data_IF_047101735713
#
_entry.id   IF_047101735713
#
_cell.length_a   1.000
_cell.length_b   1.000
_cell.length_c   1.000
_cell.angle_alpha   90.00
_cell.angle_beta   90.00
_cell.angle_gamma   90.00
#
_symmetry.space_group_name_H-M   'P 1'
#
loop_
_entity.id
_entity.type
_entity.pdbx_description
1 polymer ?
#
# COMPACT_ATOMS: atom_id res chain seq x y z
N UNK A 1 31.95 14.41 -1.08
CA UNK A 1 31.53 13.65 -0.06
C UNK A 1 30.50 12.25 0.37
N UNK A 2 29.74 11.98 0.66
CA UNK A 2 28.84 11.11 0.57
C UNK A 2 28.24 10.70 -0.53
N UNK A 3 27.77 11.49 -0.96
CA UNK A 3 26.72 11.56 -2.69
C UNK A 3 27.84 10.94 -3.55
N UNK A 4 29.36 11.61 -3.69
CA UNK A 4 29.65 11.34 -4.74
C UNK A 4 29.87 9.56 -4.79
N UNK A 5 30.24 9.55 -3.28
CA UNK A 5 30.68 7.79 -3.26
C UNK A 5 29.44 7.02 -3.34
N UNK A 6 28.41 7.37 -2.83
CA UNK A 6 27.07 6.53 -3.25
C UNK A 6 26.92 6.85 -4.78
N UNK A 7 27.07 7.93 -5.59
CA UNK A 7 27.00 7.50 -7.00
C UNK A 7 27.98 6.99 -7.34
N UNK A 8 29.44 6.72 -7.29
CA UNK A 8 30.35 6.35 -7.88
C UNK A 8 29.70 4.61 -7.90
N UNK A 9 29.70 4.18 -6.47
CA UNK A 9 29.01 2.59 -6.24
C UNK A 9 28.11 2.43 -7.06
N UNK A 10 26.98 2.92 -7.19
CA UNK A 10 25.87 2.95 -8.22
C UNK A 10 25.99 2.77 -9.73
N UNK A 11 26.83 3.87 -10.41
CA UNK A 11 27.57 3.80 -11.45
C UNK A 11 28.51 2.26 -11.93
N UNK A 12 28.98 1.98 -10.74
CA UNK A 12 30.37 0.76 -10.94
C UNK A 12 29.06 -0.68 -10.95
N UNK A 13 28.14 -0.98 -9.79
CA UNK A 13 27.47 -1.81 -9.51
C UNK A 13 26.57 -2.02 -10.32
N UNK A 14 25.69 -0.72 -10.58
CA UNK A 14 24.32 -1.02 -11.60
C UNK A 14 23.24 -1.06 -10.70
N UNK A 15 23.11 -0.49 -9.21
CA UNK A 15 22.50 -0.37 -8.27
C UNK A 15 22.95 0.49 -7.16
N UNK A 16 21.84 1.40 -6.50
CA UNK A 16 22.25 1.93 -5.36
C UNK A 16 22.84 1.01 -3.98
N UNK A 17 23.71 1.35 -3.68
CA UNK A 17 24.33 0.64 -2.40
C UNK A 17 23.58 0.93 -0.82
N UNK A 18 22.47 1.64 -0.70
CA UNK A 18 21.71 1.60 0.52
C UNK A 18 20.52 2.71 -0.53
N UNK A 19 19.43 2.56 0.66
CA UNK A 19 17.85 3.40 0.13
C UNK A 19 18.40 4.33 -0.06
N UNK A 20 18.06 5.01 -1.35
CA UNK A 20 18.09 6.37 -1.83
C UNK A 20 17.09 7.05 -2.55
N UNK A 21 15.40 6.63 -2.10
CA UNK A 21 14.39 6.29 -2.42
C UNK A 21 14.03 7.95 -2.83
N UNK A 22 14.27 8.75 -1.37
CA UNK A 22 13.78 10.12 -1.39
C UNK A 22 14.62 10.62 -2.00
N UNK A 23 15.65 10.95 -2.83
CA UNK A 23 16.96 11.77 -3.38
C UNK A 23 16.70 10.67 -5.04
N UNK A 24 16.22 9.95 -5.09
CA UNK A 24 16.08 9.26 -6.99
C UNK A 24 15.52 9.75 -7.22
N UNK A 25 15.67 9.59 -8.67
CA UNK A 25 14.95 10.55 -9.72
C UNK A 25 14.16 9.59 -10.12
N UNK A 26 13.85 8.67 -10.24
CA UNK A 26 12.38 7.60 -10.49
C UNK A 26 11.46 7.79 -9.61
N UNK A 27 11.62 8.56 -8.37
CA UNK A 27 10.03 8.82 -7.50
C UNK A 27 9.72 9.84 -8.17
N UNK A 28 10.46 10.86 -9.48
CA UNK A 28 9.42 11.99 -10.24
C UNK A 28 8.75 11.64 -11.48
N UNK A 29 7.48 11.91 -11.28
CA UNK A 29 6.76 11.64 -12.63
C UNK A 29 7.27 12.80 -13.60
N UNK A 30 7.06 12.11 -15.17
CA UNK A 30 6.88 12.87 -16.16
C UNK A 30 7.02 14.01 -16.19
N UNK A 31 5.59 14.72 -15.76
CA UNK A 31 5.23 16.02 -15.65
C UNK A 31 5.61 16.72 -15.04
N UNK A 32 6.30 16.58 -14.12
CA UNK A 32 6.62 17.10 -12.81
C UNK A 32 8.35 17.52 -13.27
N UNK A 33 8.99 17.61 -14.73
CA UNK A 33 9.79 18.03 -15.43
C UNK A 33 9.30 19.27 -15.74
N UNK A 34 7.73 19.77 -15.85
CA UNK A 34 7.05 21.13 -15.87
C UNK A 34 7.52 22.40 -15.58
N UNK A 35 7.93 23.68 -16.52
CA UNK A 35 8.51 24.59 -16.10
C UNK A 35 8.10 25.47 -14.81
N UNK A 36 6.55 25.50 -14.99
CA UNK A 36 5.24 26.23 -13.84
C UNK A 36 5.40 25.54 -13.18
N UNK A 37 5.31 23.70 -13.25
CA UNK A 37 5.25 22.99 -12.06
C UNK A 37 6.40 23.30 -11.13
N UNK A 38 7.89 23.05 -11.69
CA UNK A 38 8.99 23.50 -11.18
C UNK A 38 9.68 24.48 -10.05
N UNK A 39 8.63 25.78 -10.93
CA UNK A 39 9.28 27.07 -10.29
C UNK A 39 8.26 27.01 -9.04
N UNK A 40 7.35 26.63 -8.95
CA UNK A 40 6.27 27.17 -7.75
C UNK A 40 6.83 25.62 -6.75
N UNK A 41 6.65 24.85 -7.37
CA UNK A 41 6.52 23.76 -6.17
C UNK A 41 8.13 23.84 -5.63
N UNK A 42 9.81 24.14 -5.92
CA UNK A 42 10.61 24.25 -5.52
C UNK A 42 10.79 25.50 -4.57
N UNK A 43 9.70 26.11 -4.87
CA UNK A 43 9.83 27.41 -3.62
C UNK A 43 9.47 27.06 -2.39
N UNK A 44 8.33 26.64 -2.85
CA UNK A 44 7.60 25.41 -1.41
C UNK A 44 8.90 24.69 -0.72
N UNK A 45 8.99 23.68 -1.54
CA UNK A 45 10.05 22.90 -1.05
C UNK A 45 11.43 23.04 -0.39
N UNK A 46 11.89 24.50 -1.40
CA UNK A 46 12.86 25.05 -0.04
C UNK A 46 12.63 25.77 1.30
N UNK A 47 11.31 26.25 1.29
CA UNK A 47 10.38 26.91 2.36
C UNK A 47 10.04 26.27 4.10
N UNK A 48 9.99 24.53 3.46
CA UNK A 48 9.98 23.84 4.02
C UNK A 48 10.62 23.40 5.08
N UNK A 49 12.11 23.59 4.57
CA UNK A 49 13.33 23.02 5.24
C UNK A 49 13.51 23.92 6.53
N UNK A 50 12.72 24.68 6.69
CA UNK A 50 13.00 25.55 7.66
C UNK A 50 11.51 25.59 8.51
N UNK A 51 10.50 25.04 8.28
CA UNK A 51 9.52 25.09 8.62
C UNK A 51 8.97 23.81 9.75
N UNK A 52 7.72 23.39 10.73
CA UNK A 52 7.58 22.63 11.29
C UNK A 52 7.36 21.21 10.32
N UNK A 53 7.57 20.39 10.59
CA UNK A 53 7.42 19.12 9.59
C UNK A 53 6.03 18.28 10.37
N UNK A 54 4.98 18.89 10.11
CA UNK A 54 3.34 17.83 10.86
C UNK A 54 3.96 16.55 10.37
N UNK A 55 3.16 15.88 10.64
CA UNK A 55 2.33 14.57 10.32
C UNK A 55 1.14 14.93 9.21
N UNK A 56 1.41 14.24 8.45
CA UNK A 56 0.41 14.76 7.20
C UNK A 56 0.58 15.69 5.93
N UNK A 57 1.98 16.47 6.26
CA UNK A 57 1.87 17.72 5.70
C UNK A 57 1.31 17.61 4.49
N UNK A 58 1.20 18.42 3.43
CA UNK A 58 0.85 18.52 2.01
C UNK A 58 0.88 19.41 1.79
N UNK A 59 1.83 19.45 0.67
CA UNK A 59 2.04 20.06 -0.08
C UNK A 59 0.96 21.28 -0.83
N UNK A 60 1.27 22.30 -0.88
CA UNK A 60 -0.08 23.75 -1.45
C UNK A 60 -0.05 24.21 -2.65
N UNK A 61 1.50 23.87 -3.20
CA UNK A 61 1.47 24.73 -4.91
C UNK A 61 1.42 23.13 -5.37
N UNK A 62 0.91 24.02 -7.10
CA UNK A 62 1.29 23.00 -8.56
C UNK A 62 0.52 21.71 -7.77
N UNK A 63 -0.59 21.46 -7.53
CA UNK A 63 -2.13 20.85 -6.98
C UNK A 63 -2.80 20.63 -8.07
N UNK A 64 -3.85 19.23 -8.23
CA UNK A 64 -4.65 19.39 -9.02
C UNK A 64 -4.37 19.01 -10.63
N UNK A 65 -3.20 18.34 -10.78
CA UNK A 65 -3.10 18.37 -12.02
C UNK A 65 -2.96 16.66 -12.41
N UNK A 66 -2.99 15.85 -11.67
CA UNK A 66 -3.45 14.17 -11.76
C UNK A 66 -4.74 14.22 -10.82
N UNK A 67 -5.93 14.18 -11.75
CA UNK A 67 -7.11 13.63 -10.92
C UNK A 67 -7.79 12.56 -11.47
N UNK A 68 -8.59 11.55 -10.81
CA UNK A 68 -9.68 10.56 -10.99
C UNK A 68 -10.87 11.24 -11.70
N UNK A 69 -11.42 10.53 -12.85
CA UNK A 69 -12.53 10.90 -12.68
C UNK A 69 -13.73 11.36 -11.66
N UNK A 70 -14.13 10.96 -10.72
CA UNK A 70 -14.65 10.75 -9.50
C UNK A 70 -14.06 12.07 -8.50
N UNK A 71 -13.35 12.55 -9.33
CA UNK A 71 -12.81 14.00 -8.34
C UNK A 71 -13.75 15.52 -7.87
N UNK A 72 -14.28 15.90 -8.94
CA UNK A 72 -15.72 16.16 -8.47
C UNK A 72 -16.87 15.97 -7.62
N UNK A 73 -17.04 14.50 -7.71
CA UNK A 73 -17.96 13.67 -7.53
C UNK A 73 -17.72 13.50 -5.73
N UNK A 74 -16.46 13.38 -5.50
CA UNK A 74 -16.05 13.14 -4.35
C UNK A 74 -15.83 14.20 -3.74
N UNK A 75 -15.34 15.27 -4.31
CA UNK A 75 -15.01 16.41 -3.66
C UNK A 75 -16.55 17.40 -3.30
N UNK A 76 -17.46 17.25 -3.82
CA UNK A 76 -19.14 17.90 -3.42
C UNK A 76 -19.71 16.76 -2.29
N UNK A 77 -18.84 15.61 -2.18
CA UNK A 77 -19.29 14.93 -0.96
C UNK A 77 -18.59 14.68 0.34
N UNK A 78 -17.54 16.14 0.20
CA UNK A 78 -16.70 16.22 1.39
C UNK A 78 -15.64 15.66 1.50
N UNK A 79 -14.94 14.91 0.26
CA UNK A 79 -13.84 14.68 0.22
C UNK A 79 -12.61 16.08 0.30
N UNK A 80 -11.47 15.53 1.57
CA UNK A 80 -10.45 16.35 1.58
C UNK A 80 -9.31 16.09 1.24
N UNK A 81 -8.38 16.59 -0.38
CA UNK A 81 -7.86 15.82 -0.98
C UNK A 81 -6.27 16.22 -0.38
N UNK A 82 -5.07 14.58 -0.38
CA UNK A 82 -4.06 15.18 -0.54
C UNK A 82 -3.31 14.57 -1.85
N UNK A 83 -1.90 14.57 -1.62
CA UNK A 83 -1.12 14.54 -3.18
C UNK A 83 -0.21 13.43 -2.73
N UNK A 84 -0.23 12.26 -3.49
CA UNK A 84 1.01 11.35 -3.67
C UNK A 84 1.35 11.55 -5.65
N UNK A 85 2.50 11.53 -5.76
CA UNK A 85 2.82 11.44 -7.24
C UNK A 85 2.27 12.21 -8.29
N UNK A 86 1.99 13.11 -7.85
CA UNK A 86 1.01 14.17 -8.75
C UNK A 86 -0.42 13.73 -8.19
N UNK A 87 -1.19 12.63 -8.16
CA UNK A 87 -2.36 12.28 -8.06
C UNK A 87 -3.31 13.00 -6.57
N UNK A 88 -4.21 13.66 -7.02
CA UNK A 88 -5.22 14.23 -5.76
C UNK A 88 -6.23 12.98 -5.32
N UNK A 89 -5.78 12.58 -4.43
CA UNK A 89 -6.71 11.66 -3.89
C UNK A 89 -7.45 11.58 -2.02
N UNK A 90 -8.67 11.06 -2.32
CA UNK A 90 -9.52 11.58 -1.33
C UNK A 90 -8.60 11.04 0.03
N UNK A 91 -8.37 11.68 1.20
CA UNK A 91 -7.44 11.06 2.15
C UNK A 91 -8.41 11.06 3.52
N UNK A 92 -9.61 12.07 3.37
CA UNK A 92 -10.74 11.93 4.55
C UNK A 92 -11.89 12.19 4.05
N UNK A 93 -13.29 12.33 4.27
CA UNK A 93 -14.60 12.81 4.24
C UNK A 93 -14.64 13.53 5.39
N UNK A 94 -14.86 14.70 5.39
CA UNK A 94 -15.95 15.71 6.14
C UNK A 94 -16.94 15.90 6.44
N UNK A 95 -17.79 15.79 7.49
CA UNK A 95 -18.96 15.76 8.14
C UNK A 95 -19.59 17.04 8.14
N UNK A 96 -18.76 18.08 8.45
CA UNK A 96 -18.81 19.68 8.77
C UNK A 96 -18.20 19.96 7.50
N UNK A 97 -19.17 20.59 6.59
CA UNK A 97 -18.87 21.74 5.96
C UNK A 97 -17.77 23.07 5.79
N UNK A 98 -17.56 23.10 6.97
CA UNK A 98 -16.63 24.22 7.46
C UNK A 98 -15.63 23.94 7.91
N UNK A 99 -15.18 22.72 7.54
CA UNK A 99 -13.86 22.07 7.69
C UNK A 99 -12.68 21.64 6.85
N UNK A 100 -13.29 22.35 5.37
CA UNK A 100 -12.79 20.82 4.52
C UNK A 100 -11.32 21.29 3.90
N UNK A 101 -10.38 20.90 4.96
CA UNK A 101 -8.96 21.43 5.00
C UNK A 101 -8.32 21.10 6.38
N UNK A 102 -7.15 20.31 5.76
CA UNK A 102 -6.21 20.34 6.83
C UNK A 102 -5.64 21.49 8.08
N UNK A 103 -5.86 21.20 9.35
CA UNK A 103 -5.38 21.80 10.42
C UNK A 103 -4.41 20.96 11.49
N UNK A 104 -3.10 20.95 10.91
CA UNK A 104 -1.77 19.89 11.50
C UNK A 104 -1.74 19.97 12.97
N UNK A 105 -1.82 19.25 13.62
CA UNK A 105 -1.63 18.87 15.04
C UNK A 105 -0.26 17.53 15.19
N UNK A 106 0.23 17.57 16.44
CA UNK A 106 1.18 16.44 17.01
C UNK A 106 0.41 15.63 17.55
N UNK A 107 -0.58 16.01 17.88
CA UNK A 107 -1.76 15.31 18.44
C UNK A 107 -2.77 14.67 17.64
N UNK A 108 -3.54 14.03 18.61
CA UNK A 108 -4.88 13.93 17.33
C UNK A 108 -4.99 14.90 16.39
N UNK A 109 -5.55 14.55 14.99
CA UNK A 109 -5.18 15.65 13.67
C UNK A 109 -7.35 15.96 13.81
N UNK A 110 -7.42 16.81 12.81
CA UNK A 110 -8.69 17.46 12.94
C UNK A 110 -9.99 16.29 12.33
N UNK A 111 -8.84 15.67 11.36
CA UNK A 111 -9.78 14.26 10.55
C UNK A 111 -9.97 13.37 11.70
N UNK A 112 -9.47 13.26 12.89
CA UNK A 112 -9.62 12.09 13.75
C UNK A 112 -10.77 11.13 13.74
N UNK A 113 -11.47 12.05 14.34
CA UNK A 113 -13.33 11.25 14.33
C UNK A 113 -13.79 11.30 12.97
N UNK A 114 -13.98 11.60 11.93
CA UNK A 114 -14.13 11.23 10.53
C UNK A 114 -13.45 9.91 10.38
N UNK A 115 -11.93 9.83 10.38
CA UNK A 115 -11.30 8.21 10.07
C UNK A 115 -11.54 7.65 10.88
N UNK A 116 -12.65 7.79 12.42
CA UNK A 116 -12.81 6.81 13.14
C UNK A 116 -14.01 6.35 12.60
N UNK A 117 -15.03 7.16 12.16
CA UNK A 117 -16.48 6.52 11.61
C UNK A 117 -16.12 5.75 10.11
N UNK A 118 -15.19 6.26 9.29
CA UNK A 118 -14.82 5.39 8.28
C UNK A 118 -14.30 4.50 8.49
N UNK A 119 -13.04 4.17 9.17
CA UNK A 119 -12.45 2.84 9.89
C UNK A 119 -13.83 1.79 10.60
N UNK A 120 -14.36 2.29 11.52
CA UNK A 120 -15.50 1.63 12.30
C UNK A 120 -16.49 0.99 10.53
N UNK A 121 -16.91 1.75 10.13
CA UNK A 121 -17.68 1.62 8.93
C UNK A 121 -17.28 0.05 7.89
N UNK A 122 -15.93 -0.02 7.93
CA UNK A 122 -15.07 -1.02 7.21
C UNK A 122 -15.39 -1.80 8.28
N UNK A 123 -14.57 -1.52 9.25
CA UNK A 123 -15.13 -3.08 10.00
C UNK A 123 -16.43 -3.70 10.55
N UNK A 124 -17.45 -2.61 10.71
CA UNK A 124 -18.78 -3.54 11.27
C UNK A 124 -19.92 -3.20 10.02
N UNK A 125 -19.82 -2.65 8.76
CA UNK A 125 -20.47 -2.51 7.88
C UNK A 125 -19.57 -2.62 6.03
N UNK A 126 -19.65 -1.31 5.25
CA UNK A 126 -19.70 -1.29 3.91
C UNK A 126 -18.70 0.21 3.98
N UNK A 127 -17.64 0.44 3.73
CA UNK A 127 -16.95 1.35 2.64
C UNK A 127 -16.70 1.60 1.21
N UNK A 128 -16.05 2.45 0.70
CA UNK A 128 -15.78 2.38 -1.01
C UNK A 128 -14.68 3.58 -1.14
N UNK A 129 -13.49 2.77 -1.36
CA UNK A 129 -12.22 4.32 -1.55
C UNK A 129 -12.39 4.22 -2.95
N UNK A 130 -11.99 5.19 -3.46
CA UNK A 130 -11.11 5.74 -4.75
C UNK A 130 -9.84 5.69 -4.95
N UNK A 131 -9.09 4.61 -5.47
CA UNK A 131 -7.95 3.87 -5.47
C UNK A 131 -7.28 3.61 -7.17
N UNK A 132 -8.05 4.76 -7.79
CA UNK A 132 -7.61 5.16 -9.12
C UNK A 132 -6.32 5.65 -9.03
N UNK A 133 -5.38 5.93 -8.28
CA UNK A 133 -4.45 6.58 -8.13
C UNK A 133 -3.62 5.47 -8.35
N UNK A 134 -3.49 3.66 -8.37
CA UNK A 134 -2.56 2.51 -8.32
C UNK A 134 -2.40 2.92 -9.41
N UNK A 135 -0.37 2.57 -9.97
CA UNK A 135 -0.31 2.52 -10.53
C UNK A 135 -0.47 0.95 -11.21
N UNK A 136 -1.04 0.87 -12.65
CA UNK A 136 -1.60 -0.23 -13.22
C UNK A 136 -0.73 -0.41 -14.55
N UNK A 137 0.01 -1.61 -14.61
CA UNK A 137 1.10 -1.68 -15.47
C UNK A 137 0.91 -2.82 -16.26
N UNK A 138 0.59 -2.88 -17.61
CA UNK A 138 0.42 -3.82 -18.84
C UNK A 138 1.44 -4.64 -19.03
N UNK A 139 1.70 -6.13 -18.80
CA UNK A 139 2.49 -6.82 -19.55
C UNK A 139 2.26 -7.34 -20.84
N UNK A 140 2.23 -7.11 -21.98
CA UNK A 140 1.71 -8.03 -22.83
C UNK A 140 2.81 -8.59 -23.89
N UNK A 141 2.27 -10.31 -24.04
CA UNK A 141 3.34 -10.33 -25.39
C UNK A 141 3.32 -11.96 -25.20
N UNK A 142 3.99 -12.54 -26.07
CA UNK A 142 4.54 -14.20 -25.75
C UNK A 142 5.43 -14.60 -24.83
N UNK A 143 6.75 -13.64 -25.05
CA UNK A 143 7.75 -14.15 -23.52
C UNK A 143 6.86 -13.39 -22.45
N UNK A 144 5.90 -13.12 -21.63
CA UNK A 144 5.66 -12.40 -20.89
C UNK A 144 5.45 -13.15 -19.78
N UNK A 145 4.91 -14.46 -19.86
CA UNK A 145 4.96 -15.18 -18.27
C UNK A 145 6.21 -15.40 -17.80
N UNK A 146 7.66 -16.28 -18.64
CA UNK A 146 8.74 -16.23 -18.16
C UNK A 146 9.71 -15.05 -18.08
N UNK A 147 9.32 -14.18 -18.27
CA UNK A 147 9.88 -12.42 -18.19
C UNK A 147 9.69 -12.40 -16.21
N UNK A 148 7.96 -12.43 -16.33
CA UNK A 148 7.63 -12.28 -14.53
C UNK A 148 8.04 -13.25 -14.10
N UNK A 149 7.98 -14.59 -14.37
CA UNK A 149 8.69 -15.54 -13.58
C UNK A 149 9.45 -15.33 -13.02
N UNK A 150 10.84 -14.91 -13.83
CA UNK A 150 11.91 -14.47 -13.73
C UNK A 150 12.76 -13.67 -12.55
N UNK A 151 11.63 -11.90 -12.78
CA UNK A 151 11.30 -10.85 -11.83
C UNK A 151 10.41 -11.45 -10.21
N UNK A 152 9.71 -11.88 -10.70
CA UNK A 152 8.70 -11.95 -9.54
C UNK A 152 9.26 -13.59 -8.37
N UNK A 153 9.02 -13.09 -7.16
CA UNK A 153 9.43 -14.08 -5.93
C UNK A 153 8.51 -15.25 -6.11
N UNK A 154 7.36 -14.86 -6.12
CA UNK A 154 6.05 -15.72 -5.86
C UNK A 154 6.14 -16.85 -8.07
N UNK A 155 5.04 -17.55 -7.72
CA UNK A 155 4.98 -18.40 -8.92
C UNK A 155 3.78 -17.71 -9.47
N UNK A 156 4.21 -17.35 -10.74
CA UNK A 156 3.19 -16.62 -12.06
C UNK A 156 2.41 -17.13 -12.71
N UNK A 157 3.16 -18.33 -12.94
CA UNK A 157 2.15 -19.33 -14.10
C UNK A 157 1.35 -20.18 -13.01
N UNK A 158 0.15 -19.18 -13.14
CA UNK A 158 -1.18 -19.95 -12.62
C UNK A 158 -2.30 -19.45 -13.70
N UNK A 159 -3.46 -19.84 -13.57
CA UNK A 159 -4.36 -20.13 -14.75
C UNK A 159 -4.91 -18.69 -14.60
N UNK A 160 -5.68 -18.01 -15.92
CA UNK A 160 -6.51 -17.38 -15.65
C UNK A 160 -7.34 -17.14 -14.89
N UNK A 161 -7.37 -15.78 -14.79
CA UNK A 161 -8.18 -15.46 -13.31
C UNK A 161 -7.67 -15.27 -12.02
N UNK A 162 -6.26 -16.15 -11.77
CA UNK A 162 -5.76 -15.92 -11.03
C UNK A 162 -4.85 -14.45 -10.09
N UNK A 163 -5.13 -14.04 -9.31
CA UNK A 163 -4.85 -13.06 -8.50
C UNK A 163 -3.21 -13.43 -7.30
N UNK A 164 -1.98 -13.07 -7.49
CA UNK A 164 -0.43 -13.60 -7.29
C UNK A 164 0.16 -12.15 -6.33
N UNK A 165 -0.19 -12.11 -5.14
CA UNK A 165 0.79 -10.96 -4.13
C UNK A 165 2.09 -11.59 -4.70
N UNK A 166 2.51 -10.52 -4.92
CA UNK A 166 4.52 -10.99 -5.24
C UNK A 166 5.50 -9.84 -4.95
N UNK A 167 6.78 -9.82 -4.57
CA UNK A 167 7.93 -8.94 -4.64
C UNK A 167 8.45 -8.92 -5.62
N UNK A 168 9.34 -8.23 -6.10
CA UNK A 168 10.46 -8.43 -7.11
C UNK A 168 11.79 -7.79 -6.10
N UNK A 169 12.20 -9.02 -6.64
CA UNK A 169 13.79 -8.93 -5.53
C UNK A 169 14.79 -8.48 -6.15
N UNK A 170 16.12 -7.42 -5.48
CA UNK A 170 17.20 -7.55 -5.59
C UNK A 170 18.38 -8.50 -5.83
N UNK A 171 19.24 -8.67 -6.47
CA UNK A 171 20.36 -10.00 -6.03
C UNK A 171 20.61 -9.86 -4.57
N UNK A 172 20.56 -9.32 -3.49
CA UNK A 172 20.42 -9.71 -1.92
C UNK A 172 19.21 -9.59 -1.35
N UNK A 173 18.37 -10.02 -2.12
CA UNK A 173 17.03 -10.66 -1.80
C UNK A 173 16.15 -9.36 -0.69
N UNK A 174 16.38 -7.92 -1.15
CA UNK A 174 16.26 -6.47 -0.86
C UNK A 174 14.87 -6.67 -1.63
N UNK A 175 13.65 -6.13 -1.00
CA UNK A 175 12.25 -5.71 -1.84
C UNK A 175 12.24 -4.44 -3.18
N UNK A 176 12.55 -4.46 -4.24
CA UNK A 176 12.42 -3.87 -4.89
C UNK A 176 11.14 -2.96 -5.59
N UNK A 177 10.27 -4.42 -5.61
CA UNK A 177 8.83 -3.77 -5.70
C UNK A 177 7.92 -4.71 -4.69
N UNK A 178 6.87 -4.49 -4.45
CA UNK A 178 5.77 -4.69 -3.67
C UNK A 178 4.55 -4.77 -4.60
N UNK A 179 3.49 -5.96 -5.03
CA UNK A 179 2.65 -5.58 -6.21
C UNK A 179 1.82 -6.61 -5.92
N UNK A 180 0.66 -6.93 -6.67
CA UNK A 180 -0.20 -7.76 -7.23
C UNK A 180 0.06 -8.21 -9.17
N UNK A 181 0.08 -9.54 -8.79
CA UNK A 181 0.04 -9.72 -10.83
C UNK A 181 -1.27 -10.76 -10.87
N UNK A 182 -2.07 -10.17 -11.68
CA UNK A 182 -3.00 -10.64 -12.54
C UNK A 182 -3.19 -11.23 -13.58
N UNK A 183 -3.03 -12.70 -14.02
CA UNK A 183 -3.07 -13.24 -14.83
C UNK A 183 -4.79 -12.78 -15.94
N UNK A 184 -4.65 -12.09 -17.15
CA UNK A 184 -5.57 -11.35 -17.68
C UNK A 184 -5.93 -12.58 -19.13
N UNK A 185 -5.16 -13.12 -19.58
CA UNK A 185 -5.44 -14.19 -20.62
C UNK A 185 -3.43 -15.12 -20.47
N UNK A 186 -3.79 -15.99 -21.44
CA UNK A 186 -2.50 -16.60 -21.90
C UNK A 186 -0.91 -15.95 -21.55
N UNK A 187 -0.62 -15.20 -22.13
CA UNK A 187 0.07 -13.87 -22.57
C UNK A 187 0.27 -12.25 -21.80
N UNK A 188 -0.77 -12.17 -21.38
CA UNK A 188 -1.31 -11.12 -20.63
C UNK A 188 -1.20 -11.10 -19.02
N UNK A 189 -0.94 -9.96 -18.65
CA UNK A 189 -0.87 -9.92 -17.01
C UNK A 189 -0.95 -8.06 -17.18
N UNK A 190 -1.62 -8.00 -16.01
CA UNK A 190 -2.02 -6.84 -15.05
C UNK A 190 -1.31 -6.84 -14.01
N UNK A 191 0.07 -5.35 -13.70
CA UNK A 191 0.40 -5.55 -12.30
C UNK A 191 0.03 -4.21 -11.63
N UNK A 192 -0.35 -4.31 -10.40
CA UNK A 192 -0.68 -3.29 -9.76
C UNK A 192 -0.50 -2.91 -8.53
N UNK A 193 0.60 -1.50 -8.33
CA UNK A 193 1.35 -1.02 -7.60
C UNK A 193 1.30 0.14 -7.09
N UNK A 194 1.97 0.67 -5.84
CA UNK A 194 1.75 1.85 -5.26
C UNK A 194 1.97 2.67 -6.42
N UNK A 195 0.77 4.01 -5.79
CA UNK A 195 0.90 5.40 -6.94
C UNK A 195 2.51 5.77 -6.90
N UNK A 196 3.25 5.92 -5.92
CA UNK A 196 4.21 6.61 -5.53
C UNK A 196 5.79 5.62 -5.93
N UNK A 197 5.38 4.56 -6.32
CA UNK A 197 6.49 3.85 -6.83
C UNK A 197 6.39 3.20 -8.14
N UNK A 198 5.19 3.36 -8.97
CA UNK A 198 5.05 3.30 -10.48
C UNK A 198 6.20 3.60 -11.07
N UNK A 199 6.72 4.44 -11.51
CA UNK A 199 7.82 4.85 -12.17
C UNK A 199 9.25 4.00 -11.99
N UNK A 200 9.63 3.99 -10.91
CA UNK A 200 10.58 3.34 -10.12
C UNK A 200 10.03 1.14 -10.45
N UNK A 201 8.71 0.99 -10.59
CA UNK A 201 8.89 -0.59 -11.20
C UNK A 201 8.62 -0.05 -12.61
N UNK A 202 8.42 0.67 -13.15
CA UNK A 202 8.14 0.93 -14.94
C UNK A 202 10.06 0.74 -14.83
N UNK A 203 10.84 1.34 -14.44
CA UNK A 203 11.98 1.60 -14.51
C UNK A 203 12.83 0.24 -14.40
N UNK A 204 12.31 -0.81 -13.57
CA UNK A 204 12.77 -2.24 -12.57
C UNK A 204 12.46 -3.16 -14.37
N UNK A 205 10.77 -2.93 -14.76
CA UNK A 205 10.67 -3.73 -15.40
C UNK A 205 11.34 -3.67 -16.59
N UNK A 206 12.06 -2.12 -17.33
CA UNK A 206 12.57 -1.51 -18.24
C UNK A 206 14.42 -2.34 -18.62
N UNK A 207 14.48 -2.03 -17.22
CA UNK A 207 15.92 -2.72 -16.82
C UNK A 207 15.98 -4.28 -17.47
N UNK A 208 15.33 -4.81 -17.05
CA UNK A 208 15.23 -6.39 -17.22
C UNK A 208 14.40 -6.95 -18.87
N UNK A 209 13.72 -5.93 -19.24
CA UNK A 209 13.26 -6.31 -21.09
C UNK A 209 14.67 -6.19 -21.78
N UNK A 210 14.96 -7.36 -21.81
CA UNK A 210 16.39 -7.44 -22.79
C UNK A 210 15.66 -9.11 -23.67
N UNK A 211 15.92 -8.71 -24.96
CA UNK A 211 16.56 -9.96 -25.75
C UNK A 211 14.55 -11.13 -25.83
N UNK A 212 13.42 -10.15 -25.06
CA UNK A 212 12.07 -10.80 -24.82
C UNK A 212 11.15 -10.01 -25.71
N UNK A 213 10.39 -10.64 -26.36
CA UNK A 213 8.81 -10.19 -27.35
C UNK A 213 7.82 -9.69 -26.05
N UNK A 214 8.25 -8.48 -25.69
CA UNK A 214 6.73 -7.98 -24.42
C UNK A 214 6.89 -6.76 -24.95
N UNK A 215 5.28 -6.11 -24.58
CA UNK A 215 5.11 -4.75 -24.57
C UNK A 215 4.97 -4.35 -22.89
N UNK A 216 5.25 -3.11 -22.56
CA UNK A 216 5.42 -2.80 -20.88
C UNK A 216 4.37 -1.48 -20.85
N UNK A 217 3.10 -1.49 -20.66
CA UNK A 217 2.61 -0.25 -20.69
C UNK A 217 2.16 0.69 -19.71
N UNK A 218 2.00 1.48 -18.87
CA UNK A 218 1.51 2.21 -18.25
C UNK A 218 -0.04 2.89 -18.45
N UNK A 219 -0.60 1.77 -17.60
CA UNK A 219 -2.26 1.73 -18.04
C UNK A 219 -2.96 2.51 -16.90
N UNK A 220 -2.39 3.02 -16.00
CA UNK A 220 -2.97 3.81 -14.94
C UNK A 220 -4.68 4.65 -15.21
N UNK A 221 -3.60 5.57 -16.05
CA UNK A 221 -5.07 6.34 -16.52
C UNK A 221 -6.62 5.64 -17.17
N UNK A 222 -5.91 4.86 -17.91
CA UNK A 222 -7.30 4.24 -18.16
C UNK A 222 -8.45 3.63 -17.77
N UNK A 223 -7.78 3.26 -16.35
CA UNK A 223 -8.95 2.52 -15.64
C UNK A 223 -9.43 3.22 -14.63
N UNK A 224 -10.27 3.58 -13.96
CA UNK A 224 -10.59 4.21 -12.11
C UNK A 224 -10.86 2.40 -11.56
N UNK A 225 -10.51 2.24 -10.31
CA UNK A 225 -10.16 1.57 -9.10
C UNK A 225 -11.31 1.90 -8.24
N UNK A 226 -12.49 1.37 -8.11
CA UNK A 226 -13.61 1.69 -6.98
C UNK A 226 -12.92 0.35 -5.96
N UNK A 227 -12.37 0.65 -5.14
CA UNK A 227 -12.64 -0.38 -4.05
C UNK A 227 -13.35 -0.70 -2.24
N UNK A 228 -14.32 -1.80 -2.62
CA UNK A 228 -15.74 -1.86 -2.08
C UNK A 228 -15.49 -3.09 -0.62
N UNK A 229 -15.05 -2.64 0.17
CA UNK A 229 -14.47 -3.02 1.76
C UNK A 229 -15.54 -3.00 2.84
N UNK A 230 -15.28 -4.62 3.87
CA UNK A 230 -16.31 -4.20 4.55
C UNK A 230 -17.41 -5.48 4.68
N UNK A 231 -17.53 -6.15 6.02
CA UNK A 231 -18.41 -7.13 6.05
C UNK A 231 -19.39 -7.60 4.84
N UNK A 232 -20.51 -6.25 4.77
CA UNK A 232 -21.43 -5.65 4.22
C UNK A 232 -21.16 -5.92 2.22
N UNK A 233 -19.85 -5.55 1.90
CA UNK A 233 -19.82 -5.48 0.55
C UNK A 233 -20.53 -6.68 -0.37
N UNK A 234 -20.87 -7.42 0.24
CA UNK A 234 -20.99 -8.77 -0.79
C UNK A 234 -22.64 -8.41 -1.39
N UNK A 235 -23.31 -7.83 0.00
CA UNK A 235 -24.43 -7.36 -0.22
C UNK A 235 -24.99 -6.03 -1.48
N UNK A 236 -24.11 -5.17 -1.03
CA UNK A 236 -24.00 -4.32 -2.23
C UNK A 236 -24.04 -4.11 -3.50
N UNK A 237 -22.58 -5.31 -4.14
CA UNK A 237 -22.12 -5.58 -5.18
C UNK A 237 -23.43 -6.97 -5.79
N UNK A 238 -24.47 -7.49 -4.87
CA UNK A 238 -25.75 -8.25 -5.00
C UNK A 238 -26.80 -7.31 -5.79
N UNK A 239 -26.25 -6.41 -4.82
CA UNK A 239 -27.59 -5.43 -5.20
C UNK A 239 -27.77 -4.39 -6.42
N UNK A 240 -26.41 -4.83 -7.12
CA UNK A 240 -26.26 -3.80 -8.44
C UNK A 240 -25.73 -4.00 -9.59
N UNK A 241 -25.35 -5.69 -9.07
CA UNK A 241 -25.31 -6.62 -10.17
C UNK A 241 -25.81 -7.89 -10.63
N UNK A 242 -26.16 -8.91 -11.49
CA UNK A 242 -26.75 -10.26 -11.56
C UNK A 242 -25.50 -11.12 -11.19
N UNK A 243 -24.63 -10.66 -11.20
CA UNK A 243 -22.90 -11.83 -11.21
C UNK A 243 -23.23 -12.31 -9.40
N UNK A 244 -22.66 -13.80 -9.91
CA UNK A 244 -21.79 -14.34 -7.97
C UNK A 244 -20.93 -14.03 -7.47
N UNK A 245 -21.17 -13.42 -6.19
CA UNK A 245 -19.75 -13.05 -5.54
C UNK A 245 -19.90 -13.81 -3.86
N UNK A 246 -20.74 -14.83 -4.33
CA UNK A 246 -20.28 -16.31 -2.90
C UNK A 246 -18.65 -16.64 -3.37
N UNK A 247 -18.70 -17.52 -2.68
CA UNK A 247 -17.06 -17.80 -1.94
C UNK A 247 -16.79 -18.98 -3.33
N UNK A 248 -17.81 -19.49 -3.57
CA UNK A 248 -17.63 -20.64 -4.84
C UNK A 248 -17.80 -19.87 -6.08
N UNK A 249 -19.18 -18.86 -6.10
CA UNK A 249 -18.68 -18.22 -7.44
C UNK A 249 -17.88 -17.18 -7.93
N UNK A 250 -17.40 -16.89 -6.56
CA UNK A 250 -15.80 -15.48 -6.92
C UNK A 250 -14.96 -16.05 -5.85
N UNK A 251 -13.67 -16.82 -5.80
CA UNK A 251 -13.16 -17.18 -4.62
C UNK A 251 -12.18 -16.12 -4.29
N UNK A 252 -11.67 -16.00 -3.08
CA UNK A 252 -10.63 -15.21 -2.40
C UNK A 252 -9.00 -15.19 -3.88
N UNK A 253 -8.69 -14.29 -4.41
CA UNK A 253 -7.50 -14.45 -5.01
C UNK A 253 -7.52 -14.36 -6.51
N UNK A 254 -8.93 -14.17 -6.51
CA UNK A 254 -9.31 -14.79 -8.36
C UNK A 254 -9.77 -12.81 -9.00
N UNK A 255 -10.06 -12.74 -10.21
CA UNK A 255 -11.12 -11.93 -10.75
C UNK A 255 -11.64 -12.41 -11.62
N UNK A 256 -13.03 -11.53 -12.00
CA UNK A 256 -13.33 -12.27 -13.10
C UNK A 256 -14.10 -10.58 -13.46
N UNK A 257 -15.21 -10.43 -14.53
CA UNK A 257 -15.58 -9.66 -15.42
C UNK A 257 -16.87 -9.79 -14.76
N UNK A 258 -17.81 -8.64 -14.41
CA UNK A 258 -18.56 -8.71 -13.82
C UNK A 258 -20.17 -7.08 -14.44
N UNK A 259 -21.12 -6.88 -14.07
CA UNK A 259 -21.66 -6.06 -14.42
C UNK A 259 -22.36 -5.14 -13.55
N UNK A 260 -22.03 -4.15 -13.30
CA UNK A 260 -22.55 -3.00 -12.59
C UNK A 260 -23.44 -2.12 -12.93
N UNK A 261 -24.91 -2.03 -13.36
CA UNK A 261 -25.97 -1.26 -13.29
C UNK A 261 -25.84 -1.82 -15.20
N UNK A 262 -25.29 -0.47 -15.79
CA UNK A 262 -25.06 -0.72 -17.41
C UNK A 262 -23.77 -0.73 -17.75
N UNK A 263 -23.00 -0.86 -16.80
CA UNK A 263 -21.16 -0.70 -16.97
C UNK A 263 -20.56 -2.37 -16.74
N UNK A 264 -20.21 -2.44 -17.48
CA UNK A 264 -18.80 -3.67 -17.29
C UNK A 264 -17.47 -3.22 -16.73
N UNK A 265 -17.16 -4.11 -15.38
CA UNK A 265 -15.67 -3.90 -14.90
C UNK A 265 -15.00 -5.58 -14.80
N UNK A 266 -14.15 -5.50 -13.91
CA UNK A 266 -13.17 -6.31 -13.78
C UNK A 266 -13.39 -6.11 -12.41
N UNK A 267 -13.80 -7.49 -11.54
CA UNK A 267 -13.56 -7.15 -9.73
C UNK A 267 -12.44 -8.39 -9.75
N UNK A 268 -11.43 -7.59 -8.57
CA UNK A 268 -10.74 -8.30 -8.01
C UNK A 268 -10.97 -8.72 -6.83
N UNK A 269 -11.13 -9.90 -6.07
CA UNK A 269 -10.96 -10.24 -4.60
C UNK A 269 -10.23 -10.65 -3.71
N UNK A 270 -9.58 -8.89 -3.36
CA UNK A 270 -8.58 -8.98 -2.90
C UNK A 270 -8.77 -7.87 -1.67
N UNK A 271 -7.78 -7.70 -0.74
CA UNK A 271 -8.14 -6.49 0.61
C UNK A 271 -6.64 -6.20 1.17
N UNK A 272 -6.62 -5.00 0.84
CA UNK A 272 -5.63 -4.22 1.57
C UNK A 272 -6.11 -3.71 3.37
N UNK A 273 -7.25 -3.49 3.31
CA UNK A 273 -7.92 -3.70 4.96
C UNK A 273 -8.08 -4.25 5.62
N UNK A 274 -7.90 -5.74 5.10
CA UNK A 274 -8.46 -7.20 5.86
C UNK A 274 -9.64 -7.35 6.16
N UNK A 275 -10.71 -7.34 5.32
CA UNK A 275 -12.01 -7.55 5.44
C UNK A 275 -12.41 -8.02 4.23
N UNK A 276 -13.07 -8.58 4.07
CA UNK A 276 -14.21 -9.24 2.84
C UNK A 276 -14.38 -7.96 1.94
N UNK A 277 -13.79 -7.89 0.62
CA UNK A 277 -14.18 -6.71 -0.38
C UNK A 277 -13.62 -7.10 -1.82
N UNK A 278 -13.83 -6.36 -2.28
CA UNK A 278 -13.13 -5.83 -3.98
C UNK A 278 -12.89 -4.77 -4.59
N UNK A 279 -11.17 -4.97 -5.36
CA UNK A 279 -11.27 -3.56 -6.02
C UNK A 279 -12.02 -3.68 -7.07
N UNK A 280 -12.62 -3.12 -7.70
CA UNK A 280 -13.55 -2.94 -9.01
C UNK A 280 -12.47 -2.05 -10.18
N UNK A 281 -12.13 -2.52 -10.96
CA UNK A 281 -11.52 -1.96 -11.90
C UNK A 281 -12.52 -1.79 -13.12
N UNK A 282 -12.56 -0.39 -13.75
CA UNK A 282 -13.19 -0.45 -14.42
C UNK A 282 -12.98 1.17 -15.96
N UNK A 283 -13.15 0.86 -17.28
CA UNK A 283 -12.68 2.45 -17.89
C UNK A 283 -13.08 2.99 -17.76
N UNK A 284 -12.56 4.34 -17.21
CA UNK A 284 -12.30 5.87 -17.03
C UNK A 284 -13.72 5.85 -17.13
N UNK A 285 -14.13 6.43 -18.74
CA UNK A 285 -15.41 6.34 -19.01
C UNK A 285 -16.61 6.45 -18.87
N UNK A 286 -16.68 4.71 -18.02
CA UNK A 286 -18.03 4.11 -17.47
C UNK A 286 -17.66 4.22 -16.04
N UNK A 287 -16.75 4.70 -15.48
CA UNK A 287 -16.52 4.52 -13.67
C UNK A 287 -17.59 5.74 -13.23
N UNK A 288 -18.00 6.85 -13.34
CA UNK A 288 -19.09 7.58 -12.83
C UNK A 288 -20.24 7.46 -12.30
N UNK A 289 -20.60 6.19 -13.55
CA UNK A 289 -21.65 5.33 -13.50
C UNK A 289 -21.82 4.03 -12.52
N UNK A 290 -20.55 3.71 -12.64
CA UNK A 290 -20.07 2.02 -11.85
C UNK A 290 -19.79 3.25 -10.14
N UNK A 291 -19.84 4.21 -10.27
CA UNK A 291 -19.64 4.52 -8.52
C UNK A 291 -21.01 4.81 -8.06
N UNK A 292 -21.64 5.30 -8.93
CA UNK A 292 -23.30 5.67 -8.92
C UNK A 292 -23.97 4.54 -8.40
N UNK A 293 -23.91 3.77 -9.39
CA UNK A 293 -24.75 2.34 -8.77
C UNK A 293 -24.31 1.78 -7.91
N UNK A 294 -23.15 1.62 -7.58
CA UNK A 294 -22.90 0.98 -5.89
C UNK A 294 -23.01 2.22 -4.88
N UNK A 295 -22.69 3.26 -4.90
CA UNK A 295 -23.67 4.11 -3.99
C UNK A 295 -24.91 4.09 -3.61
N UNK A 296 -25.60 4.18 -4.50
CA UNK A 296 -26.95 3.45 -4.96
C UNK A 296 -27.55 2.13 -4.23
N UNK A 297 -26.92 0.80 -4.07
CA UNK A 297 -27.06 -0.40 -3.78
C UNK A 297 -26.60 -0.37 -2.50
N UNK A 298 -25.50 1.08 -2.18
CA UNK A 298 -25.06 1.33 -0.89
C UNK A 298 -25.56 1.59 0.14
N UNK A 299 -26.99 2.47 -0.25
CA UNK A 299 -27.41 3.42 0.61
C UNK A 299 -28.03 2.82 2.04
N UNK A 300 -28.86 1.63 1.63
CA UNK A 300 -29.80 0.72 2.61
C UNK A 300 -28.59 0.05 3.67
N UNK A 301 -27.24 0.32 3.23
CA UNK A 301 -26.31 -0.36 4.18
C UNK A 301 -25.17 0.69 4.88
N UNK A 302 -25.78 1.91 4.64
CA UNK A 302 -24.77 2.76 5.33
C UNK A 302 -23.63 2.60 5.07
N UNK A 303 -23.74 2.41 3.17
CA UNK A 303 -21.97 2.36 2.88
C UNK A 303 -21.33 4.38 3.23
N UNK A 304 -20.25 4.01 3.32
CA UNK A 304 -19.35 5.20 4.00
C UNK A 304 -18.23 5.41 2.40
N UNK A 305 -18.20 6.49 2.07
CA UNK A 305 -16.94 6.87 1.43
C UNK A 305 -15.94 7.03 2.25
N UNK A 306 -14.39 6.76 1.89
CA UNK A 306 -13.52 6.12 2.99
C UNK A 306 -11.98 6.94 2.30
N UNK A 307 -11.17 7.48 2.91
CA UNK A 307 -9.95 8.41 2.54
C UNK A 307 -8.69 7.45 2.79
N UNK A 308 -7.67 7.85 2.39
CA UNK A 308 -6.33 7.11 2.22
C UNK A 308 -5.91 7.35 3.71
N UNK A 309 -6.22 7.82 4.53
CA UNK A 309 -5.81 7.75 6.16
C UNK A 309 -6.93 6.62 7.00
N UNK A 310 -7.58 6.72 6.40
CA UNK A 310 -8.72 5.22 7.24
C UNK A 310 -8.27 4.18 6.45
N UNK A 311 -7.41 3.91 5.35
CA UNK A 311 -6.99 2.83 4.43
C UNK A 311 -5.77 2.22 5.19
N UNK A 312 -5.05 3.78 5.94
CA UNK A 312 -3.68 3.58 6.67
C UNK A 312 -4.09 2.91 7.79
N UNK A 313 -5.19 3.41 8.58
CA UNK A 313 -5.61 3.31 9.81
C UNK A 313 -6.04 1.37 9.96
N UNK A 314 -6.66 1.45 9.10
CA UNK A 314 -6.79 -0.41 8.70
C UNK A 314 -6.24 -1.54 8.33
N UNK A 315 -4.69 -0.99 7.26
CA UNK A 315 -3.80 -1.79 7.18
C UNK A 315 -2.84 -2.01 8.08
N UNK A 316 -3.05 -1.14 9.09
CA UNK A 316 -1.30 -0.77 9.77
C UNK A 316 -2.37 -2.05 11.12
N UNK A 317 -3.67 -2.28 11.44
CA UNK A 317 -4.33 -3.08 12.39
C UNK A 317 -4.01 -4.69 11.85
N UNK A 318 -3.98 -4.98 10.48
CA UNK A 318 -3.68 -6.11 9.77
C UNK A 318 -2.20 -6.13 9.98
N UNK A 319 -1.15 -5.43 10.38
CA UNK A 319 -0.07 -5.77 9.71
C UNK A 319 0.66 -5.67 8.50
N UNK A 320 -0.55 -5.30 7.31
CA UNK A 320 0.11 -5.37 6.11
C UNK A 320 0.90 -4.07 6.24
N UNK A 321 1.76 -4.57 4.98
CA UNK A 321 3.10 -3.78 4.95
C UNK A 321 3.00 -2.92 3.98
N UNK A 322 3.94 -1.29 3.82
CA UNK A 322 3.12 -0.31 3.34
C UNK A 322 4.89 -0.06 2.51
N UNK A 323 5.14 -0.48 0.90
CA UNK A 323 6.78 0.46 0.46
C UNK A 323 7.00 1.53 0.69
N UNK A 324 8.38 1.65 0.92
CA UNK A 324 8.77 3.24 1.33
C UNK A 324 8.61 3.58 2.63
N UNK A 325 8.21 2.74 3.64
CA UNK A 325 7.85 2.85 5.09
C UNK A 325 8.57 1.51 5.67
N UNK A 326 7.36 0.24 5.56
CA UNK A 326 8.05 -0.55 6.55
C UNK A 326 9.06 -1.80 5.51
N UNK A 327 8.77 -1.39 3.92
CA UNK A 327 9.31 -2.70 3.42
C UNK A 327 10.35 -1.81 2.46
N UNK A 328 11.91 -2.03 1.96
CA UNK A 328 12.53 -1.30 0.96
C UNK A 328 13.21 -2.35 0.29
N UNK A 329 14.52 -1.71 -0.57
CA UNK A 329 15.69 -2.65 -1.22
C UNK A 329 16.62 -3.00 -0.72
N UNK A 330 16.51 -2.58 0.91
CA UNK A 330 17.28 -2.78 2.23
C UNK A 330 16.80 -4.25 3.13
N UNK A 331 15.64 -4.28 2.88
CA UNK A 331 15.05 -4.74 3.72
C UNK A 331 14.87 -6.67 2.83
N UNK A 332 15.38 -7.91 3.83
CA UNK A 332 14.96 -8.61 3.48
C UNK A 332 13.93 -9.14 2.94
N UNK A 333 12.81 -9.66 2.37
CA UNK A 333 11.55 -10.34 2.08
C UNK A 333 11.23 -11.36 3.34
N UNK A 334 12.15 -12.01 3.83
CA UNK A 334 12.15 -13.29 4.64
C UNK A 334 12.06 -12.23 6.47
N UNK A 335 12.51 -11.46 6.51
CA UNK A 335 12.90 -10.47 7.88
C UNK A 335 11.27 -9.75 7.86
N UNK A 336 11.19 -8.90 6.57
CA UNK A 336 9.98 -8.68 6.45
C UNK A 336 8.76 -9.38 6.81
N UNK A 337 9.02 -10.52 6.85
CA UNK A 337 7.82 -11.50 7.06
C UNK A 337 6.88 -12.01 5.76
N UNK A 338 7.45 -11.95 4.71
CA UNK A 338 6.78 -11.99 3.51
C UNK A 338 7.24 -13.72 2.65
N UNK A 339 7.41 -14.38 3.77
CA UNK A 339 8.54 -15.64 3.35
C UNK A 339 7.22 -16.10 2.49
N UNK A 340 6.02 -15.95 2.67
CA UNK A 340 4.94 -17.02 2.34
C UNK A 340 4.73 -16.61 0.55
N UNK A 341 5.01 -15.27 0.47
CA UNK A 341 4.61 -15.06 -1.22
C UNK A 341 6.43 -15.08 -2.01
N UNK A 342 6.66 -16.14 -1.43
CA UNK A 342 8.32 -16.49 -2.15
C UNK A 342 7.87 -17.70 -2.47
N UNK A 343 8.33 -18.46 -3.57
CA UNK A 343 8.60 -19.99 -4.45
C UNK A 343 9.58 -20.54 -4.63
N UNK A 344 10.96 -20.50 -3.87
CA UNK A 344 12.09 -21.27 -3.61
C UNK A 344 12.17 -22.29 -5.24
N UNK A 345 11.13 -22.93 -5.26
CA UNK A 345 10.86 -24.33 -5.43
C UNK A 345 10.09 -24.45 -7.18
N UNK A 346 10.29 -22.88 -7.41
CA UNK A 346 9.37 -22.70 -9.00
C UNK A 346 10.53 -22.55 -10.03
N UNK A 347 11.75 -22.59 -9.54
CA UNK A 347 12.77 -22.44 -10.60
C UNK A 347 13.85 -21.35 -10.42
N UNK A 348 14.53 -20.54 -11.21
CA UNK A 348 15.51 -19.51 -11.07
C UNK A 348 14.70 -17.95 -11.22
N UNK A 349 14.80 -17.20 -10.31
CA UNK A 349 14.11 -15.53 -10.20
C UNK A 349 15.33 -14.77 -9.93
N UNK A 350 15.62 -13.50 -9.69
CA UNK A 350 16.17 -12.43 -9.22
C UNK A 350 16.55 -12.56 -7.85
N UNK A 351 17.30 -12.96 -6.84
CA UNK A 351 16.93 -12.72 -5.66
C UNK A 351 17.00 -13.95 -4.90
N UNK A 352 16.89 -15.23 -5.46
CA UNK A 352 16.57 -16.48 -5.15
C UNK A 352 17.70 -17.31 -4.08
N UNK A 353 18.98 -17.09 -4.35
CA UNK A 353 19.86 -17.68 -4.14
C UNK A 353 19.89 -16.57 -2.62
N UNK A 354 20.09 -15.23 -2.68
CA UNK A 354 19.98 -14.85 -0.90
C UNK A 354 18.94 -14.98 -1.01
N UNK A 355 17.78 -15.34 -1.22
CA UNK A 355 16.71 -15.85 0.04
C UNK A 355 17.03 -17.32 0.27
N UNK A 356 17.23 -18.10 -0.68
CA UNK A 356 18.32 -19.55 0.27
C UNK A 356 19.49 -19.48 1.36
N UNK A 357 20.14 -18.37 1.26
CA UNK A 357 21.17 -18.47 2.20
C UNK A 357 20.52 -17.91 3.42
N UNK A 358 19.85 -16.34 3.30
CA UNK A 358 19.13 -15.97 4.55
C UNK A 358 18.22 -17.48 5.36
N UNK A 359 17.73 -18.02 4.77
CA UNK A 359 17.18 -19.32 5.03
C UNK A 359 17.86 -20.00 5.88
N UNK A 360 19.51 -20.39 5.70
CA UNK A 360 20.30 -21.25 6.15
C UNK A 360 21.32 -20.35 7.32
N UNK A 361 21.15 -19.04 6.76
CA UNK A 361 21.73 -18.20 7.93
C UNK A 361 21.06 -17.94 9.13
N UNK A 362 19.84 -17.86 9.05
CA UNK A 362 18.43 -17.26 10.06
C UNK A 362 18.63 -15.81 10.00
N UNK A 363 17.55 -15.51 10.24
CA UNK A 363 17.03 -14.08 10.45
C UNK A 363 18.27 -13.44 11.59
N UNK A 364 18.01 -12.09 11.11
CA UNK A 364 18.95 -11.01 11.63
C UNK A 364 18.41 -10.16 12.32
N UNK A 365 17.18 -9.82 11.89
CA UNK A 365 15.87 -8.78 12.19
C UNK A 365 14.56 -9.51 12.08
N UNK A 366 13.55 -8.85 12.59
CA UNK A 366 11.96 -9.15 12.35
C UNK A 366 11.16 -8.16 12.58
N UNK A 367 10.05 -7.99 10.92
CA UNK A 367 9.15 -7.11 11.60
C UNK A 367 8.55 -7.38 12.39
N UNK A 368 7.98 -6.61 13.42
CA UNK A 368 7.12 -6.48 14.76
C UNK A 368 5.82 -5.50 14.37
N UNK A 369 4.65 -6.11 14.80
CA UNK A 369 3.66 -5.06 15.33
C UNK A 369 3.67 -4.66 17.02
N UNK A 370 3.22 -3.23 16.89
CA UNK A 370 3.48 -2.70 18.34
C UNK A 370 2.18 -2.77 18.53
N UNK A 371 1.53 -2.20 19.63
CA UNK A 371 0.09 -1.29 20.00
C UNK A 371 0.40 -0.61 21.53
N UNK A 372 0.25 0.57 21.09
CA UNK A 372 0.32 1.05 22.56
C UNK A 372 -0.63 0.58 23.66
N UNK A 373 -0.43 0.87 25.54
CA UNK A 373 -1.17 0.16 26.33
C UNK A 373 -1.89 1.41 26.55
N UNK A 374 -1.02 2.85 26.53
CA UNK A 374 -2.18 4.11 26.36
C UNK A 374 -2.84 4.45 25.44
N UNK A 375 -4.39 4.76 25.42
CA UNK A 375 -5.19 5.11 23.84
C UNK A 375 -4.93 6.40 23.76
N UNK A 376 -4.65 7.13 24.50
CA UNK A 376 -4.43 8.82 24.53
C UNK A 376 -3.06 8.90 23.56
N UNK A 377 -2.31 8.29 23.91
CA UNK A 377 -0.41 8.69 23.25
C UNK A 377 -0.69 8.22 21.63
N UNK A 378 -0.32 8.78 20.62
CA UNK A 378 -0.55 8.91 19.18
C UNK A 378 1.28 8.81 18.81
N UNK A 379 1.18 7.66 17.98
CA UNK A 379 2.67 7.16 16.75
C UNK A 379 2.54 7.62 15.84
N UNK A 380 3.54 7.79 15.09
CA UNK A 380 3.11 8.56 13.18
C UNK A 380 4.39 7.55 13.00
N UNK A 381 6.02 8.34 13.04
CA UNK A 381 6.58 7.36 12.42
C UNK A 381 8.19 7.97 12.93
N UNK A 382 9.09 6.73 13.26
CA UNK A 382 10.90 7.03 13.67
C UNK A 382 10.64 7.29 15.26
N UNK A 383 9.56 6.74 15.66
CA UNK A 383 9.94 6.46 17.61
C UNK A 383 10.40 5.59 18.03
N UNK A 384 11.52 5.98 18.71
CA UNK A 384 12.76 4.66 19.17
C UNK A 384 11.79 3.75 19.97
N UNK A 385 11.95 2.30 19.44
CA UNK A 385 11.55 1.34 19.91
C UNK A 385 12.36 0.80 21.02
N UNK A 386 11.95 1.03 22.43
CA UNK A 386 13.05 0.28 23.79
C UNK A 386 12.48 -1.14 23.64
N UNK A 387 13.52 -1.95 24.12
CA UNK A 387 13.48 -3.65 24.39
C UNK A 387 14.16 -3.48 25.92
N UNK A 388 13.65 -3.69 26.71
CA UNK A 388 14.32 -3.82 28.01
C UNK A 388 14.85 -2.51 28.78
N UNK A 389 14.70 -1.23 28.26
CA UNK A 389 15.18 -0.18 28.17
C UNK A 389 16.31 0.38 27.51
N UNK A 390 16.15 -0.46 26.17
CA UNK A 390 17.58 -0.34 25.54
C UNK A 390 16.77 -0.15 23.98
N UNK A 391 17.70 1.13 23.61
CA UNK A 391 17.04 1.60 22.08
C UNK A 391 17.38 0.10 21.43
N UNK A 392 16.56 -0.72 20.34
CA UNK A 392 16.45 -1.74 20.08
C UNK A 392 16.24 -1.44 17.55
N UNK A 393 15.88 -0.28 17.96
CA UNK A 393 14.93 -0.15 16.52
C UNK A 393 13.75 1.35 16.82
N UNK A 394 13.49 1.83 15.39
CA UNK A 394 12.34 2.44 15.57
C UNK A 394 10.88 1.89 14.54
N UNK A 395 10.11 2.95 14.67
CA UNK A 395 8.60 3.02 14.21
C UNK A 395 8.51 2.99 12.82
N UNK A 396 8.61 1.98 11.55
CA UNK A 396 8.50 2.31 10.49
C UNK A 396 6.99 3.22 9.86
N UNK A 397 6.42 2.67 10.93
CA UNK A 397 5.04 3.22 10.48
C UNK A 397 4.45 2.81 11.20
N UNK A 398 3.18 3.88 11.65
CA UNK A 398 1.95 3.67 12.90
C UNK A 398 1.00 4.80 12.18
N UNK A 399 0.04 4.15 12.42
CA UNK A 399 -1.54 5.17 12.73
C UNK A 399 -2.30 4.73 14.29
N UNK A 400 -3.27 5.31 14.30
CA UNK A 400 -4.47 4.83 15.34
C UNK A 400 -4.70 4.25 14.84
N UNK A 401 -5.25 2.93 15.75
CA UNK A 401 -6.00 1.63 15.31
C UNK A 401 -7.48 1.80 15.48
N UNK A 402 -8.72 2.22 15.15
CA UNK A 402 -9.55 2.49 15.68
C UNK A 402 -10.53 1.50 16.56
N UNK A 403 -10.27 0.12 15.98
CA UNK A 403 -10.80 -0.89 16.49
C UNK A 403 -9.99 -1.48 17.74
N UNK A 404 -8.52 -1.60 17.48
CA UNK A 404 -7.96 -1.85 18.58
C UNK A 404 -8.15 -0.91 19.44
N UNK A 405 -8.42 0.70 19.36
CA UNK A 405 -8.82 1.63 20.26
C UNK A 405 -6.70 2.43 20.61
N UNK A 406 -6.15 1.96 20.27
CA UNK A 406 -4.77 2.61 20.48
C UNK A 406 -4.07 3.16 19.23
N UNK A 407 -3.13 3.59 19.65
CA UNK A 407 -1.91 3.61 18.38
C UNK A 407 -1.48 2.06 18.25
N UNK A 408 -0.85 1.89 16.58
CA UNK A 408 -0.12 0.56 16.48
C UNK A 408 0.51 1.46 15.36
N UNK A 409 1.78 0.44 15.43
CA UNK A 409 2.74 0.71 14.55
C UNK A 409 3.71 -0.87 14.15
N UNK A 410 4.37 -0.34 13.06
CA UNK A 410 5.25 -1.54 12.83
C UNK A 410 6.73 -1.04 12.96
N UNK A 411 7.83 -2.01 13.62
CA UNK A 411 9.31 -1.72 13.27
C UNK A 411 10.11 -2.96 13.70
N UNK A 412 11.41 -3.01 13.20
CA UNK A 412 12.05 -3.85 12.74
C UNK A 412 12.89 -4.02 14.29
N UNK A 413 13.01 -5.63 14.77
CA UNK A 413 13.86 -5.77 16.04
C UNK A 413 14.63 -6.29 15.68
N UNK A 414 16.32 -7.33 16.22
CA UNK A 414 17.14 -7.14 16.04
C UNK A 414 16.49 -8.72 16.83
N UNK A 415 17.11 -9.82 16.14
CA UNK A 415 16.88 -11.24 16.27
C UNK A 415 17.82 -12.23 16.39
N UNK A 416 18.94 -11.68 15.69
CA UNK A 416 20.28 -12.35 15.49
C UNK A 416 20.66 -13.81 16.65
N UNK A 417 20.28 -14.86 16.25
CA UNK A 417 19.79 -16.50 16.83
C UNK A 417 19.47 -16.24 18.49
N UNK A 418 18.04 -15.31 18.11
CA UNK A 418 17.73 -15.20 19.30
C UNK A 418 16.23 -16.06 19.13
N UNK A 419 15.40 -16.93 19.94
CA UNK A 419 14.49 -17.61 19.88
C UNK A 419 13.29 -16.32 19.81
N UNK A 420 12.09 -16.35 18.89
CA UNK A 420 11.41 -15.54 18.42
C UNK A 420 10.56 -15.40 19.89
N UNK A 421 10.44 -16.37 20.46
CA UNK A 421 9.65 -16.53 21.92
C UNK A 421 10.05 -15.14 23.09
N UNK A 422 11.57 -15.26 22.99
CA UNK A 422 12.34 -14.65 23.44
C UNK A 422 12.57 -12.80 23.47
N UNK A 423 12.16 -12.88 22.31
CA UNK A 423 11.82 -11.83 21.55
C UNK A 423 10.47 -11.39 21.60
N UNK A 424 9.51 -11.94 21.62
CA UNK A 424 7.98 -11.48 22.40
C UNK A 424 7.64 -11.32 23.27
N UNK A 425 8.37 -12.11 24.31
CA UNK A 425 8.29 -12.29 25.87
C UNK A 425 9.25 -10.64 26.72
N UNK A 426 9.75 -10.26 26.07
CA UNK A 426 10.69 -9.18 26.18
C UNK A 426 9.63 -7.90 26.83
N UNK A 427 10.32 -6.96 27.48
CA UNK A 427 9.57 -5.52 27.84
C UNK A 427 9.26 -5.03 26.43
N UNK A 428 8.83 -4.03 25.83
CA UNK A 428 8.55 -2.83 25.26
C UNK A 428 7.99 -1.71 25.63
N UNK A 429 8.89 -0.68 25.12
CA UNK A 429 8.59 0.78 25.45
C UNK A 429 8.38 1.37 23.91
N UNK A 430 7.97 2.72 24.03
CA UNK A 430 7.95 3.58 22.54
C UNK A 430 8.23 4.87 23.63
N UNK A 431 9.57 5.52 22.86
CA UNK A 431 9.92 6.91 23.06
C UNK A 431 8.77 7.78 22.26
N UNK A 432 8.24 8.46 22.53
CA UNK A 432 7.18 9.28 22.02
C UNK A 432 7.59 10.97 22.89
N UNK A 433 7.81 12.35 22.16
CA UNK A 433 8.43 13.17 22.32
C UNK A 433 9.41 13.22 23.76
N UNK A 434 10.08 12.51 24.18
CA UNK A 434 10.95 11.99 25.01
C UNK A 434 10.21 11.40 26.67
N UNK A 435 8.81 10.96 26.33
CA UNK A 435 8.14 10.42 27.27
C UNK A 435 8.16 8.74 26.64
N UNK A 436 8.09 7.76 27.48
CA UNK A 436 8.05 6.46 27.41
C UNK A 436 6.53 6.12 27.52
N UNK A 437 6.32 5.20 26.79
CA UNK A 437 5.23 4.57 26.51
C UNK A 437 4.99 2.99 26.12
N UNK A 438 4.58 2.01 27.18
CA UNK A 438 4.23 0.80 27.13
C UNK A 438 3.78 -0.11 26.25
N UNK A 439 4.14 -1.17 25.19
CA UNK A 439 3.43 -1.29 24.11
C UNK A 439 3.43 -2.92 24.03
N UNK A 440 2.05 -3.42 23.90
CA UNK A 440 2.54 -5.09 23.61
C UNK A 440 3.05 -5.21 21.97
N UNK A 441 3.42 -6.00 22.01
CA UNK A 441 4.35 -6.79 20.72
C UNK A 441 3.83 -7.94 20.00
N UNK A 442 3.71 -8.35 19.00
CA UNK A 442 3.25 -9.71 18.46
C UNK A 442 3.66 -9.70 16.92
N UNK A 443 4.27 -11.04 16.27
CA UNK A 443 4.30 -11.49 15.26
C UNK A 443 3.33 -11.51 14.10
N UNK A 444 2.30 -11.41 15.02
CA UNK A 444 1.18 -11.59 13.97
C UNK A 444 0.04 -10.70 13.91
N UNK A 445 -0.82 -10.20 12.96
CA UNK A 445 -1.78 -8.99 13.15
C UNK A 445 -2.72 -9.46 14.41
N UNK A 446 -2.47 -8.11 14.86
CA UNK A 446 -3.58 -8.01 16.54
C UNK A 446 -4.92 -8.05 15.89
N UNK A 447 -5.60 -7.38 14.89
CA UNK A 447 -6.69 -7.75 14.23
C UNK A 447 -6.32 -9.00 13.54
N UNK A 448 -7.35 -10.00 13.59
CA UNK A 448 -8.05 -10.90 12.68
C UNK A 448 -6.89 -11.67 12.40
N UNK A 449 -5.99 -12.31 13.35
CA UNK A 449 -4.69 -12.86 13.40
C UNK A 449 -4.85 -13.83 12.37
N UNK A 450 -6.05 -14.55 11.92
CA UNK A 450 -6.40 -15.69 11.11
C UNK A 450 -6.64 -15.49 10.03
N UNK A 451 -6.82 -14.27 9.86
CA UNK A 451 -7.61 -13.60 8.24
C UNK A 451 -8.78 -14.42 8.15
N UNK A 452 -9.72 -14.48 9.34
CA UNK A 452 -11.30 -14.99 8.26
C UNK A 452 -11.97 -14.11 8.37
N UNK A 453 -12.06 -12.84 8.44
CA UNK A 453 -12.77 -11.86 7.94
C UNK A 453 -12.85 -11.38 6.35
N UNK A 454 -12.21 -11.96 5.63
CA UNK A 454 -11.85 -11.40 4.45
C UNK A 454 -12.10 -13.02 3.55
N UNK A 455 -12.86 -13.95 4.48
CA UNK A 455 -12.85 -15.10 3.71
C UNK A 455 -14.36 -15.34 3.75
N UNK A 456 -15.17 -14.50 4.25
CA UNK A 456 -16.58 -14.83 4.95
C UNK A 456 -17.68 -14.69 3.61
#
# INVERSE_FOLDING_TARGET
GGAGMAMARWLNDGYPPFDLWDVDIRRVQPFQKNRKYLKERVTETLGLLYADHYPYRQMVTSRGIRRSVLHESLKLQGAVFGEVAGYERANWFSTDNQLQDYKYDWGKQNWFENQRAEHLAIRQGVGLFDMSSFGKIRVDGIDALEFLQRLCAAQIDVEVGRIVYTQMLNQKGGIESDLTVSRLAENSFLLVVPCATLQRDLSWLKKHQRNVSISILDFTAAEAVLCLMGPLSRDVLSNCSPNDFSNEGHPFGRWKNIEIGMGIARAHRVTYVGELGWEIYVSSDQAQHVFEEIQIAGEAKNLKLCGMHTLDSCRIEKAYRHFGHDITDEDHVLEAGLGFAVKVDKGDFLGRDAVLAKKEEGLSKVLLQFCLLDPSAMMFHNEPILRNGVIVGYISSANYGHFLGAAVGLGYIPCFQEDIMDVLSSKYEIEIAGALFEAKVSAKAMYDPKSLNVRI
#
